data_IF_314196793533
#
_entry.id   IF_314196793533
#
_cell.length_a   1.000
_cell.length_b   1.000
_cell.length_c   1.000
_cell.angle_alpha   90.00
_cell.angle_beta   90.00
_cell.angle_gamma   90.00
#
_symmetry.space_group_name_H-M   'P 1'
#
loop_
_entity.id
_entity.type
_entity.pdbx_description
1 polymer ?
#
# COMPACT_ATOMS: atom_id res chain seq x y z
N UNK A 1 -21.13 -15.90 44.54
CA UNK A 1 -22.41 -16.12 44.54
C UNK A 1 -22.71 -15.66 45.70
N UNK A 2 -24.41 -16.01 45.62
CA UNK A 2 -24.92 -15.73 46.78
C UNK A 2 -25.51 -17.04 47.89
N UNK A 3 -25.14 -16.90 48.78
CA UNK A 3 -25.66 -17.49 49.98
C UNK A 3 -26.99 -17.82 50.21
N UNK A 4 -27.41 -19.05 49.65
CA UNK A 4 -29.10 -19.19 49.77
C UNK A 4 -29.53 -19.31 51.06
N UNK A 5 -28.56 -18.83 51.92
CA UNK A 5 -29.43 -19.29 53.41
C UNK A 5 -29.81 -17.36 54.06
N UNK A 6 -28.45 -16.74 53.77
CA UNK A 6 -28.65 -15.03 54.35
C UNK A 6 -27.84 -14.08 53.46
N UNK A 7 -27.95 -14.80 52.09
CA UNK A 7 -27.84 -13.84 51.37
C UNK A 7 -26.17 -12.79 50.77
N UNK A 8 -25.44 -13.43 52.04
CA UNK A 8 -24.24 -12.75 51.58
C UNK A 8 -23.19 -13.28 50.89
N UNK A 9 -22.06 -12.50 50.22
CA UNK A 9 -20.95 -13.30 49.47
C UNK A 9 -20.23 -14.26 49.63
N UNK A 10 -20.22 -15.16 48.91
CA UNK A 10 -19.52 -16.54 48.87
C UNK A 10 -19.03 -16.83 47.51
N UNK A 11 -17.64 -16.98 48.04
CA UNK A 11 -16.73 -18.18 46.92
C UNK A 11 -17.12 -19.07 46.67
N UNK A 12 -17.08 -19.75 45.13
CA UNK A 12 -17.07 -20.93 44.26
C UNK A 12 -15.92 -21.78 45.24
N UNK A 13 -15.10 -21.47 45.90
CA UNK A 13 -14.17 -22.27 46.72
C UNK A 13 -14.09 -22.15 47.79
N UNK A 14 -15.44 -21.71 48.53
CA UNK A 14 -15.95 -21.44 49.89
C UNK A 14 -16.83 -22.60 50.36
N UNK A 15 -16.24 -23.51 51.12
CA UNK A 15 -16.90 -25.11 51.29
C UNK A 15 -18.00 -24.75 52.35
N UNK A 16 -17.86 -23.39 52.95
CA UNK A 16 -18.75 -22.75 54.08
C UNK A 16 -19.26 -21.31 54.19
N UNK A 17 -20.67 -20.85 53.84
CA UNK A 17 -20.41 -19.23 54.02
C UNK A 17 -19.57 -19.07 55.35
N UNK A 18 -19.45 -17.94 54.94
CA UNK A 18 -18.17 -16.88 56.64
C UNK A 18 -19.04 -16.28 57.15
N UNK A 19 -20.06 -15.56 56.54
CA UNK A 19 -21.35 -15.05 57.16
C UNK A 19 -22.07 -15.77 58.14
N UNK A 20 -22.47 -16.81 58.06
CA UNK A 20 -23.45 -17.60 58.41
C UNK A 20 -23.40 -19.23 59.32
N UNK A 21 -22.05 -19.18 58.42
CA UNK A 21 -21.46 -20.88 59.20
C UNK A 21 -21.91 -22.12 58.29
N UNK A 22 -22.80 -21.67 57.39
CA UNK A 22 -23.67 -23.19 56.75
C UNK A 22 -23.11 -23.73 55.56
N UNK A 23 -23.19 -24.87 55.17
CA UNK A 23 -22.30 -25.40 54.22
C UNK A 23 -23.14 -24.84 52.54
N UNK A 24 -21.97 -24.57 51.62
CA UNK A 24 -22.59 -24.08 50.27
C UNK A 24 -22.44 -25.02 49.26
N UNK A 25 -23.74 -25.59 49.03
CA UNK A 25 -24.17 -27.16 48.28
C UNK A 25 -23.80 -26.70 47.29
N UNK A 26 -23.69 -25.61 46.36
CA UNK A 26 -23.23 -25.80 44.78
C UNK A 26 -21.58 -25.49 44.79
N UNK A 27 -21.01 -24.91 46.13
CA UNK A 27 -19.44 -24.92 45.88
C UNK A 27 -18.90 -26.60 45.94
N UNK A 28 -19.22 -27.26 46.74
CA UNK A 28 -19.39 -28.69 46.88
C UNK A 28 -19.72 -29.17 45.08
N UNK A 29 -20.69 -28.85 44.81
CA UNK A 29 -21.15 -29.58 43.37
C UNK A 29 -20.41 -29.66 42.30
N UNK A 30 -19.72 -28.08 42.64
CA UNK A 30 -18.63 -27.13 41.48
C UNK A 30 -17.47 -28.28 41.24
N UNK A 31 -16.85 -28.28 42.96
CA UNK A 31 -15.46 -29.33 43.04
C UNK A 31 -15.94 -30.76 42.64
N UNK A 32 -16.94 -31.15 42.87
CA UNK A 32 -16.48 -32.95 42.21
C UNK A 32 -17.06 -32.53 40.52
N UNK A 33 -17.39 -31.45 40.16
CA UNK A 33 -17.56 -31.17 37.97
C UNK A 33 -16.12 -31.25 38.23
N UNK A 34 -15.83 -30.31 39.03
CA UNK A 34 -13.90 -29.59 38.36
C UNK A 34 -13.31 -31.20 38.32
N UNK A 35 -13.63 -31.81 39.37
CA UNK A 35 -12.39 -33.59 40.18
C UNK A 35 -12.91 -34.36 38.91
N UNK A 36 -14.36 -34.61 38.72
CA UNK A 36 -14.48 -35.28 37.30
C UNK A 36 -14.04 -34.89 35.89
N UNK A 37 -14.15 -33.34 35.77
CA UNK A 37 -13.44 -32.98 34.09
C UNK A 37 -12.33 -33.27 34.22
N UNK A 38 -11.81 -33.02 35.45
CA UNK A 38 -9.95 -33.27 35.32
C UNK A 38 -9.62 -34.71 35.22
N UNK A 39 -10.09 -35.51 35.80
CA UNK A 39 -10.55 -37.03 35.86
C UNK A 39 -10.03 -37.54 33.75
N UNK A 40 -11.49 -36.89 33.36
CA UNK A 40 -11.90 -37.25 31.92
C UNK A 40 -10.84 -36.67 31.02
N UNK A 41 -10.20 -35.51 31.65
CA UNK A 41 -9.16 -34.77 30.33
C UNK A 41 -7.52 -35.86 30.90
N UNK A 42 -7.43 -36.52 31.79
CA UNK A 42 -6.68 -37.04 32.39
C UNK A 42 -6.37 -38.60 31.71
N UNK A 43 -7.82 -39.36 31.81
CA UNK A 43 -7.93 -40.07 30.91
C UNK A 43 -8.22 -39.81 29.69
N UNK A 44 -8.70 -38.79 29.20
CA UNK A 44 -8.42 -38.43 27.04
C UNK A 44 -6.95 -38.60 26.71
N UNK A 45 -6.36 -37.72 27.72
CA UNK A 45 -4.78 -37.56 27.65
C UNK A 45 -3.87 -38.72 27.65
N UNK A 46 -4.02 -39.79 28.79
CA UNK A 46 -3.40 -41.24 28.39
C UNK A 46 -3.96 -41.94 27.09
N UNK A 47 -4.83 -41.55 26.72
CA UNK A 47 -5.53 -42.46 25.59
C UNK A 47 -4.63 -42.14 24.49
N UNK A 48 -4.73 -40.52 24.30
CA UNK A 48 -3.84 -40.07 23.29
C UNK A 48 -2.85 -40.35 23.28
N UNK A 49 -2.27 -40.30 24.38
CA UNK A 49 -0.50 -40.79 24.09
C UNK A 49 -0.63 -42.19 23.92
N UNK A 50 -0.90 -43.38 24.45
CA UNK A 50 -1.17 -44.56 24.38
C UNK A 50 -1.66 -45.00 22.43
N UNK A 51 -2.64 -44.29 22.08
CA UNK A 51 -2.55 -43.93 20.43
C UNK A 51 -1.60 -43.73 19.67
N UNK A 52 -0.86 -42.52 20.12
CA UNK A 52 0.61 -42.10 19.83
C UNK A 52 2.00 -42.94 20.20
N UNK A 53 2.06 -44.01 20.93
CA UNK A 53 2.74 -44.86 21.39
C UNK A 53 2.14 -46.26 20.90
N UNK A 54 1.44 -46.37 20.42
CA UNK A 54 0.78 -47.87 19.34
C UNK A 54 1.33 -47.52 18.36
N UNK A 55 0.87 -45.78 17.38
CA UNK A 55 1.28 -45.41 16.09
C UNK A 55 2.72 -45.91 16.21
N UNK A 56 3.27 -45.65 17.07
CA UNK A 56 4.89 -45.38 17.09
C UNK A 56 5.40 -46.91 16.59
N UNK A 57 4.85 -47.72 17.32
CA UNK A 57 5.32 -49.07 17.83
C UNK A 57 5.90 -50.12 16.26
N UNK A 58 4.92 -49.33 15.09
CA UNK A 58 4.96 -50.25 14.06
C UNK A 58 5.86 -49.05 12.59
N UNK A 59 6.65 -48.04 13.23
CA UNK A 59 6.48 -47.28 12.04
C UNK A 59 8.23 -46.76 12.07
N UNK A 60 8.62 -46.15 11.31
CA UNK A 60 10.34 -45.78 11.14
C UNK A 60 11.10 -45.43 12.08
N UNK A 61 12.04 -45.80 12.69
CA UNK A 61 12.91 -45.30 13.89
C UNK A 61 13.22 -43.90 14.10
N UNK A 62 12.95 -43.35 15.27
CA UNK A 62 12.83 -42.10 15.79
C UNK A 62 13.62 -40.95 14.93
N UNK A 63 14.60 -41.64 13.95
CA UNK A 63 15.45 -40.82 14.12
C UNK A 63 15.26 -40.34 12.31
N UNK A 64 15.02 -41.26 11.67
CA UNK A 64 13.87 -40.96 10.39
C UNK A 64 12.62 -40.08 10.29
N UNK A 65 11.91 -40.39 11.83
CA UNK A 65 10.69 -39.18 12.16
C UNK A 65 11.44 -37.43 11.99
N UNK A 66 12.33 -37.40 12.87
CA UNK A 66 13.14 -36.50 13.13
C UNK A 66 13.68 -35.88 11.97
N UNK A 67 13.90 -36.19 11.19
CA UNK A 67 14.59 -36.24 9.72
C UNK A 67 13.43 -35.29 8.79
N UNK A 68 12.36 -36.23 8.47
CA UNK A 68 11.24 -35.96 7.52
C UNK A 68 10.41 -34.85 8.25
N UNK A 69 10.57 -34.51 9.67
CA UNK A 69 9.92 -33.51 10.72
C UNK A 69 11.09 -32.14 9.90
N UNK A 70 12.31 -32.45 10.16
CA UNK A 70 13.03 -31.32 9.72
C UNK A 70 13.45 -30.51 8.22
N UNK A 71 13.20 -32.01 7.29
CA UNK A 71 13.22 -31.71 6.29
C UNK A 71 11.72 -30.48 5.58
N UNK A 72 10.66 -31.11 6.53
CA UNK A 72 9.73 -30.69 6.01
C UNK A 72 9.32 -28.87 6.78
N UNK A 73 10.26 -28.83 8.01
CA UNK A 73 10.33 -27.23 8.37
C UNK A 73 11.26 -26.50 7.64
N UNK A 74 12.28 -27.19 6.67
CA UNK A 74 13.44 -26.91 6.00
C UNK A 74 12.57 -26.19 4.48
N UNK A 75 12.06 -27.01 4.24
CA UNK A 75 11.09 -27.02 3.01
C UNK A 75 9.84 -25.84 3.49
N UNK A 76 9.46 -25.77 4.70
CA UNK A 76 8.42 -24.35 4.85
C UNK A 76 9.43 -23.26 5.26
N UNK A 77 10.58 -23.50 5.48
CA UNK A 77 11.35 -21.86 5.88
C UNK A 77 11.76 -21.51 4.56
N UNK A 78 12.30 -22.42 3.82
CA UNK A 78 12.93 -22.49 2.28
C UNK A 78 11.43 -21.69 1.46
N UNK A 79 9.86 -22.22 1.69
CA UNK A 79 9.02 -21.59 0.46
C UNK A 79 8.67 -19.93 1.51
N UNK A 80 8.85 -20.08 2.80
CA UNK A 80 8.30 -18.69 3.14
C UNK A 80 9.47 -17.84 3.21
N UNK A 81 10.62 -18.13 3.21
CA UNK A 81 11.83 -17.17 2.35
C UNK A 81 12.13 -16.52 1.30
N UNK A 82 11.56 -17.67 -0.25
CA UNK A 82 11.66 -17.40 -1.24
C UNK A 82 10.04 -16.75 -1.84
N UNK A 83 8.95 -17.25 -0.99
CA UNK A 83 7.89 -16.60 -0.98
C UNK A 83 7.43 -15.26 -0.84
N UNK A 84 7.59 -14.96 -2.09
CA UNK A 84 7.68 -13.12 -2.52
C UNK A 84 5.94 -12.67 -3.02
N UNK A 85 4.99 -12.42 -2.20
CA UNK A 85 3.58 -12.63 -2.70
C UNK A 85 3.33 -11.49 -3.83
N UNK A 86 4.76 -10.38 -3.80
CA UNK A 86 4.64 -9.25 -4.88
C UNK A 86 4.96 -10.39 -5.91
N UNK A 87 5.81 -11.04 -6.40
CA UNK A 87 6.56 -11.56 -7.62
C UNK A 87 5.22 -12.47 -7.92
N UNK A 88 4.41 -12.76 -7.40
CA UNK A 88 3.09 -13.79 -7.52
C UNK A 88 2.50 -12.51 -8.03
N UNK A 89 1.94 -11.99 -7.64
CA UNK A 89 1.09 -10.88 -8.78
C UNK A 89 1.46 -10.36 -9.21
N UNK A 90 2.95 -10.41 -9.71
CA UNK A 90 3.36 -9.15 -10.65
C UNK A 90 3.03 -10.08 -12.08
N UNK A 91 3.41 -11.39 -11.35
CA UNK A 91 3.53 -12.63 -12.87
C UNK A 91 2.02 -12.94 -13.08
N UNK A 92 1.15 -12.83 -12.30
CA UNK A 92 -0.31 -12.75 -13.04
C UNK A 92 -0.94 -12.03 -13.73
N UNK A 93 -0.28 -10.66 -12.97
CA UNK A 93 -0.84 -9.39 -13.96
C UNK A 93 -0.06 -9.20 -15.66
N UNK A 94 0.89 -9.82 -15.30
CA UNK A 94 1.72 -9.46 -16.49
C UNK A 94 1.26 -10.91 -17.76
N UNK A 95 0.67 -12.14 -16.80
CA UNK A 95 0.44 -12.80 -17.76
C UNK A 95 -1.04 -12.73 -17.99
N UNK A 96 -1.81 -11.81 -17.49
CA UNK A 96 -3.20 -11.38 -17.67
C UNK A 96 -3.23 -10.01 -18.85
N UNK A 97 -1.98 -9.42 -18.50
CA UNK A 97 -1.50 -8.57 -19.72
C UNK A 97 -1.56 -9.13 -20.76
N UNK A 98 -0.69 -9.90 -20.94
CA UNK A 98 -0.40 -10.39 -22.17
C UNK A 98 -1.70 -11.23 -23.19
N UNK A 99 -2.91 -11.97 -22.31
CA UNK A 99 -3.94 -12.55 -22.85
C UNK A 99 -4.78 -11.73 -23.19
N UNK A 100 -4.87 -10.41 -22.43
CA UNK A 100 -5.67 -9.24 -22.93
C UNK A 100 -5.22 -7.81 -23.72
N UNK A 101 -4.18 -8.52 -24.38
CA UNK A 101 -2.99 -7.88 -25.19
C UNK A 101 -4.19 -6.26 -25.71
N UNK A 102 -4.75 -6.60 -27.05
CA UNK A 102 -5.60 -5.99 -27.64
C UNK A 102 -6.73 -5.58 -27.10
N UNK A 103 -7.37 -5.94 -25.92
CA UNK A 103 -8.07 -5.23 -24.95
C UNK A 103 -7.80 -4.15 -24.02
N UNK A 104 -6.46 -4.12 -23.81
CA UNK A 104 -5.79 -3.32 -22.97
C UNK A 104 -5.19 -2.31 -23.91
N UNK A 105 -4.61 -2.35 -24.66
CA UNK A 105 -3.94 -1.50 -25.68
C UNK A 105 -5.35 -0.50 -26.14
N UNK A 106 -6.55 -1.64 -26.70
CA UNK A 106 -7.37 -0.17 -26.87
C UNK A 106 -8.26 0.56 -25.78
N UNK A 107 -8.09 0.28 -24.74
CA UNK A 107 -8.65 0.71 -23.17
C UNK A 107 -7.26 1.82 -22.97
N UNK A 108 -6.34 2.02 -23.09
CA UNK A 108 -4.77 2.82 -23.23
C UNK A 108 -5.05 3.84 -24.37
N UNK A 109 -5.77 3.25 -25.88
CA UNK A 109 -5.95 4.17 -26.68
C UNK A 109 -6.74 5.30 -26.44
N UNK A 110 -7.94 4.82 -25.86
CA UNK A 110 -9.09 6.00 -25.65
C UNK A 110 -8.93 6.34 -24.17
N UNK A 111 -7.76 5.87 -23.32
CA UNK A 111 -7.51 7.18 -22.37
C UNK A 111 -6.70 8.24 -22.87
N UNK A 112 -5.92 7.77 -23.81
CA UNK A 112 -5.11 8.90 -24.43
C UNK A 112 -5.71 9.78 -25.00
N UNK A 113 -6.70 9.16 -25.93
CA UNK A 113 -7.90 10.15 -27.04
C UNK A 113 -8.48 11.38 -26.24
N UNK A 114 -8.68 10.56 -24.66
CA UNK A 114 -9.49 11.79 -24.08
C UNK A 114 -8.71 12.35 -23.03
N UNK A 115 -7.63 12.53 -23.34
CA UNK A 115 -6.60 12.90 -22.19
C UNK A 115 -6.89 12.89 -20.65
N UNK A 116 -7.27 11.46 -20.37
CA UNK A 116 -7.61 11.10 -19.15
C UNK A 116 -6.30 10.41 -18.57
N UNK A 117 -5.04 10.92 -18.54
CA UNK A 117 -3.63 10.43 -17.97
C UNK A 117 -3.71 10.08 -17.11
N UNK A 118 -4.84 10.60 -15.94
CA UNK A 118 -4.78 9.80 -14.64
C UNK A 118 -5.04 8.87 -14.80
N UNK A 119 -6.20 8.26 -15.29
CA UNK A 119 -7.20 6.87 -15.55
C UNK A 119 -5.79 6.37 -16.16
N UNK A 120 -5.31 6.55 -17.14
CA UNK A 120 -4.52 5.62 -17.99
C UNK A 120 -3.02 5.42 -17.08
N UNK A 121 -2.76 6.32 -16.45
CA UNK A 121 -1.60 6.09 -15.59
C UNK A 121 -1.83 5.19 -14.48
N UNK A 122 -3.01 4.96 -13.40
CA UNK A 122 -3.51 3.50 -13.00
C UNK A 122 -3.19 2.93 -13.46
N UNK A 123 -4.34 2.97 -14.37
CA UNK A 123 -4.66 1.38 -15.67
C UNK A 123 -3.40 1.08 -15.47
N UNK A 124 -2.05 1.66 -16.07
CA UNK A 124 -0.75 0.50 -16.63
C UNK A 124 -0.35 0.35 -15.00
N UNK A 125 -0.26 1.00 -14.12
CA UNK A 125 0.51 0.57 -12.77
C UNK A 125 -0.43 -0.62 -12.19
N UNK A 126 -1.70 -0.47 -12.43
CA UNK A 126 -2.62 -2.00 -12.12
C UNK A 126 -2.40 -3.21 -12.28
N UNK A 127 -2.25 -3.22 -13.76
CA UNK A 127 -1.84 -3.90 -14.21
C UNK A 127 -0.33 -4.61 -14.79
N UNK A 128 0.77 -3.56 -13.97
CA UNK A 128 2.21 -3.49 -14.18
C UNK A 128 2.80 -3.85 -15.78
N UNK A 129 2.12 -2.79 -16.40
CA UNK A 129 2.73 -2.37 -18.28
C UNK A 129 3.65 -1.68 -18.25
N UNK A 130 4.19 -1.33 -17.28
CA UNK A 130 5.66 -0.22 -16.72
C UNK A 130 6.74 -0.87 -17.60
N UNK A 131 6.98 -2.24 -16.96
CA UNK A 131 7.72 -2.85 -16.89
C UNK A 131 7.28 -4.57 -17.90
N UNK A 132 6.71 -4.63 -18.56
CA UNK A 132 6.18 -5.32 -19.09
C UNK A 132 6.84 -4.98 -21.17
N UNK A 133 6.91 -6.49 -21.28
CA UNK A 133 7.97 -6.50 -22.52
C UNK A 133 7.08 -6.17 -23.52
N UNK A 134 5.95 -6.37 -23.40
CA UNK A 134 4.84 -6.89 -25.19
C UNK A 134 4.21 -5.08 -24.57
N UNK A 135 4.48 -4.05 -24.09
CA UNK A 135 3.89 -3.11 -24.48
C UNK A 135 5.23 -1.54 -24.22
N UNK A 136 6.15 -2.43 -24.67
CA UNK A 136 7.57 -1.34 -24.69
C UNK A 136 7.46 -0.37 -25.93
N UNK A 137 6.53 0.03 -26.56
CA UNK A 137 5.72 1.14 -27.75
C UNK A 137 5.21 1.97 -26.84
N UNK A 138 4.98 1.49 -25.92
CA UNK A 138 4.31 2.52 -24.75
C UNK A 138 4.86 3.43 -23.55
N UNK A 139 6.14 2.45 -23.13
CA UNK A 139 7.55 3.04 -22.54
C UNK A 139 7.39 4.32 -22.06
N UNK A 140 7.86 5.15 -22.88
CA UNK A 140 7.66 6.63 -22.98
C UNK A 140 6.50 7.25 -22.20
N UNK A 141 5.42 7.16 -22.63
CA UNK A 141 4.01 7.94 -22.69
C UNK A 141 3.81 7.48 -20.88
N UNK A 142 4.13 5.51 -20.96
CA UNK A 142 3.88 5.43 -19.34
C UNK A 142 4.05 5.75 -18.39
N UNK A 143 5.76 5.99 -18.68
CA UNK A 143 6.40 6.94 -17.80
C UNK A 143 6.18 8.32 -17.41
N UNK A 144 5.90 9.39 -18.42
CA UNK A 144 5.30 10.55 -18.86
C UNK A 144 3.82 10.83 -18.52
N UNK A 145 2.97 9.71 -17.84
CA UNK A 145 1.85 9.97 -17.60
C UNK A 145 1.99 9.53 -15.85
N UNK A 146 2.75 8.89 -15.78
CA UNK A 146 3.00 8.46 -14.41
C UNK A 146 4.04 9.66 -13.31
N UNK A 147 4.73 10.41 -13.96
CA UNK A 147 5.14 11.71 -13.46
C UNK A 147 4.11 13.08 -13.54
N UNK A 148 3.04 12.87 -14.93
CA UNK A 148 1.56 13.98 -14.63
C UNK A 148 1.11 13.76 -13.65
N UNK A 149 0.65 12.41 -13.61
CA UNK A 149 -0.64 12.10 -12.18
C UNK A 149 0.17 12.43 -10.61
N UNK A 150 1.92 12.29 -10.43
CA UNK A 150 2.53 12.67 -9.47
C UNK A 150 2.61 13.90 -9.15
N UNK A 151 2.37 14.67 -10.57
CA UNK A 151 2.39 16.18 -10.30
C UNK A 151 1.30 16.68 -9.95
N UNK A 152 0.04 16.36 -10.33
CA UNK A 152 -1.47 16.45 -10.73
C UNK A 152 -1.67 16.54 -8.87
N UNK A 153 -1.05 15.20 -8.37
CA UNK A 153 -1.40 15.12 -6.62
C UNK A 153 -0.83 15.66 -6.02
N UNK A 154 0.58 16.04 -6.34
CA UNK A 154 1.54 16.79 -5.25
C UNK A 154 0.73 18.45 -5.19
N UNK A 155 0.41 18.97 -6.45
CA UNK A 155 -0.07 19.98 -6.59
C UNK A 155 -1.65 19.88 -5.63
N UNK A 156 -2.70 18.87 -5.97
CA UNK A 156 -3.34 19.19 -5.12
C UNK A 156 -3.56 19.05 -3.46
N UNK A 157 -2.39 17.92 -3.24
CA UNK A 157 -1.41 18.21 -1.61
C UNK A 157 -1.62 19.59 -1.13
N UNK A 158 -0.53 20.22 -2.43
CA UNK A 158 -0.40 21.84 -1.66
C UNK A 158 -1.07 22.86 -1.21
N UNK A 159 -2.38 22.13 -2.51
CA UNK A 159 -3.69 23.58 -2.19
C UNK A 159 -4.06 22.95 -1.27
N UNK A 160 -4.54 22.07 -0.14
CA UNK A 160 -5.22 21.50 0.76
C UNK A 160 -3.83 21.90 1.97
N UNK A 161 -2.59 21.96 2.30
CA UNK A 161 -1.63 22.46 3.17
C UNK A 161 -1.49 23.83 3.74
N UNK A 162 -2.08 24.21 4.15
CA UNK A 162 -2.18 25.80 4.02
C UNK A 162 -1.29 26.61 5.35
N UNK A 163 -1.00 25.49 6.60
CA UNK A 163 -1.34 25.63 7.62
C UNK A 163 0.18 25.26 7.82
N UNK A 164 0.62 24.13 7.84
CA UNK A 164 1.93 23.38 8.40
C UNK A 164 3.22 24.16 7.42
N UNK A 165 4.22 24.89 7.93
CA UNK A 165 4.91 24.95 6.54
C UNK A 165 5.95 23.77 6.50
N UNK A 166 5.97 22.50 7.46
CA UNK A 166 6.98 21.64 7.44
C UNK A 166 6.38 20.46 6.55
N UNK A 167 5.08 20.13 6.25
CA UNK A 167 4.53 19.62 5.29
C UNK A 167 4.46 20.51 4.24
N UNK A 168 4.41 21.59 4.17
CA UNK A 168 4.61 22.43 2.93
C UNK A 168 6.07 21.79 2.19
N UNK A 169 6.64 22.22 3.09
CA UNK A 169 8.45 22.08 2.22
C UNK A 169 8.38 20.31 1.71
N UNK A 170 7.82 19.53 2.66
CA UNK A 170 8.15 18.53 2.29
C UNK A 170 7.35 18.78 0.56
N UNK A 171 5.98 18.88 0.14
CA UNK A 171 5.08 18.51 -0.63
C UNK A 171 6.01 19.51 -2.21
N UNK A 172 6.51 20.62 -1.48
CA UNK A 172 7.24 20.84 -2.79
C UNK A 172 8.22 20.97 -2.84
N UNK A 173 9.13 19.94 -2.29
CA UNK A 173 10.22 19.22 -2.95
C UNK A 173 10.07 18.27 -3.56
N UNK A 174 8.82 17.55 -3.04
CA UNK A 174 8.35 16.60 -3.96
C UNK A 174 7.93 16.77 -5.59
N UNK A 175 6.81 17.43 -6.01
CA UNK A 175 6.72 18.50 -6.39
C UNK A 175 7.84 19.19 -7.94
N UNK A 176 8.81 19.64 -6.73
CA UNK A 176 9.88 20.09 -7.81
C UNK A 176 10.67 18.83 -8.38
N UNK A 177 10.43 17.86 -7.98
CA UNK A 177 11.03 16.36 -8.04
C UNK A 177 10.61 16.16 -9.37
N UNK A 178 9.30 15.71 -8.97
CA UNK A 178 8.40 15.17 -10.23
C UNK A 178 8.34 15.90 -11.68
N UNK A 179 8.48 17.43 -11.17
CA UNK A 179 8.26 18.32 -12.38
C UNK A 179 9.77 18.07 -13.54
N UNK A 180 10.66 18.21 -12.27
CA UNK A 180 11.93 17.97 -13.11
C UNK A 180 12.03 16.52 -13.50
N UNK A 181 11.91 15.55 -13.24
CA UNK A 181 11.45 13.66 -13.85
C UNK A 181 10.90 14.23 -15.17
N UNK A 182 9.76 14.65 -15.19
CA UNK A 182 9.07 14.81 -16.02
C UNK A 182 9.78 15.71 -17.66
N UNK A 183 10.00 16.62 -17.32
CA UNK A 183 10.99 17.44 -17.93
C UNK A 183 12.22 16.59 -18.68
N UNK A 184 12.93 15.89 -17.91
CA UNK A 184 14.34 15.49 -18.13
C UNK A 184 14.17 13.73 -18.65
N UNK A 185 13.31 13.26 -18.41
CA UNK A 185 12.23 12.21 -19.19
C UNK A 185 11.71 12.17 -20.54
N UNK A 186 10.82 13.60 -20.28
CA UNK A 186 10.15 13.45 -21.55
C UNK A 186 10.65 14.05 -22.58
N UNK A 187 11.68 14.73 -22.66
CA UNK A 187 12.66 15.39 -23.54
C UNK A 187 13.90 14.73 -24.30
N UNK A 188 14.27 13.90 -23.95
CA UNK A 188 15.32 13.04 -24.51
C UNK A 188 15.35 11.77 -24.90
N UNK A 189 15.92 11.88 -26.49
CA UNK A 189 15.64 10.93 -27.34
C UNK A 189 16.38 9.36 -26.96
N UNK A 190 17.09 9.72 -25.65
CA UNK A 190 17.86 8.39 -25.28
C UNK A 190 17.33 7.48 -24.29
N UNK A 191 15.80 8.19 -23.75
CA UNK A 191 15.46 7.14 -23.17
C UNK A 191 13.80 6.73 -23.99
N UNK A 192 13.92 7.22 -25.32
CA UNK A 192 12.84 6.48 -26.06
C UNK A 192 13.49 4.69 -26.56
N UNK A 193 12.07 3.79 -26.37
CA UNK A 193 12.29 2.75 -26.51
C UNK A 193 12.95 2.25 -28.21
N UNK A 194 13.38 1.69 -28.85
CA UNK A 194 13.56 1.61 -30.02
C UNK A 194 11.99 0.75 -31.08
N UNK A 195 10.87 0.59 -30.05
CA UNK A 195 9.88 0.28 -30.58
C UNK A 195 8.95 1.11 -30.43
N UNK A 196 9.15 2.23 -30.13
CA UNK A 196 8.33 3.70 -29.73
C UNK A 196 8.46 4.57 -30.99
N UNK A 197 6.91 4.94 -31.88
CA UNK A 197 6.88 5.78 -32.39
C UNK A 197 7.45 7.63 -31.77
N UNK A 198 8.14 8.37 -32.22
CA UNK A 198 8.85 9.19 -31.86
C UNK A 198 7.84 10.34 -32.44
N UNK A 199 7.25 10.57 -32.71
CA UNK A 199 5.99 11.37 -33.55
C UNK A 199 5.21 11.44 -32.37
N UNK A 200 4.48 10.38 -32.46
CA UNK A 200 3.72 9.68 -31.14
C UNK A 200 4.13 10.68 -29.65
N UNK A 201 4.90 9.76 -29.03
CA UNK A 201 5.19 10.39 -28.32
C UNK A 201 5.24 11.53 -27.69
N UNK A 202 6.16 12.51 -28.70
CA UNK A 202 5.92 13.61 -28.97
C UNK A 202 5.21 14.57 -28.43
N UNK A 203 3.54 14.24 -29.33
CA UNK A 203 2.35 14.70 -29.47
C UNK A 203 1.66 14.35 -28.19
N UNK A 204 1.62 13.01 -27.55
CA UNK A 204 1.03 12.99 -26.11
C UNK A 204 1.58 13.41 -25.40
N UNK A 205 3.04 13.40 -24.81
CA UNK A 205 3.73 14.10 -24.15
C UNK A 205 3.78 15.92 -23.95
N UNK A 206 3.75 16.34 -25.32
CA UNK A 206 3.41 17.90 -25.30
C UNK A 206 1.89 18.16 -24.88
N UNK A 207 0.96 17.17 -25.10
CA UNK A 207 -0.29 17.92 -24.54
C UNK A 207 -0.32 17.29 -23.22
N UNK A 208 0.43 16.32 -22.72
CA UNK A 208 0.52 16.25 -21.18
C UNK A 208 1.24 17.58 -20.58
N UNK A 209 1.97 18.41 -21.25
CA UNK A 209 3.01 19.75 -20.81
C UNK A 209 1.90 20.89 -20.97
N UNK A 210 0.77 20.78 -22.45
CA UNK A 210 0.32 21.67 -22.36
C UNK A 210 -0.84 21.73 -21.04
N UNK A 211 -1.23 20.56 -20.59
CA UNK A 211 -2.61 20.29 -19.59
C UNK A 211 -1.26 20.55 -17.97
N UNK A 212 -0.37 20.83 -17.81
CA UNK A 212 0.50 20.42 -17.11
C UNK A 212 0.68 22.19 -16.76
N UNK A 213 0.82 22.92 -17.95
CA UNK A 213 1.39 24.63 -17.75
C UNK A 213 -0.07 25.20 -17.28
N UNK A 214 -1.39 24.87 -17.54
CA UNK A 214 -2.36 25.53 -16.87
C UNK A 214 -2.73 24.62 -16.17
N UNK A 215 -2.15 23.90 -15.55
CA UNK A 215 -2.50 23.55 -13.69
C UNK A 215 -0.74 24.41 -12.82
N UNK A 216 -0.30 24.83 -13.48
CA UNK A 216 1.26 25.57 -12.78
C UNK A 216 0.65 27.10 -12.66
N UNK A 217 0.11 27.36 -13.73
CA UNK A 217 -0.52 29.19 -13.69
C UNK A 217 -1.65 29.25 -12.62
N UNK A 218 -2.45 28.14 -12.57
CA UNK A 218 -3.85 28.16 -12.24
C UNK A 218 -3.16 28.21 -10.30
N UNK A 219 -2.24 27.07 -9.74
CA UNK A 219 -2.14 26.63 -8.73
C UNK A 219 -0.73 27.15 -7.74
N UNK A 220 0.25 27.32 -8.87
CA UNK A 220 1.53 27.74 -8.29
C UNK A 220 1.56 29.17 -8.58
N UNK A 221 0.66 30.18 -9.36
CA UNK A 221 0.25 31.26 -9.67
C UNK A 221 1.84 31.45 -10.52
N UNK A 222 2.35 30.88 -11.38
CA UNK A 222 3.30 31.01 -12.33
C UNK A 222 2.79 31.87 -13.51
N UNK A 223 3.18 32.95 -14.04
CA UNK A 223 2.93 33.34 -15.34
C UNK A 223 2.93 32.15 -16.62
N UNK A 224 2.25 32.70 -17.72
CA UNK A 224 2.26 31.85 -18.79
C UNK A 224 4.07 31.80 -19.76
N UNK A 225 4.67 32.88 -19.55
CA UNK A 225 5.99 33.39 -19.59
C UNK A 225 7.06 31.84 -18.53
N UNK A 226 6.77 32.56 -17.58
CA UNK A 226 7.49 31.16 -16.53
C UNK A 226 7.32 29.91 -17.05
N UNK A 227 5.73 29.72 -17.35
CA UNK A 227 5.43 28.18 -17.79
C UNK A 227 5.82 27.69 -18.88
N UNK A 228 6.05 28.61 -19.86
CA UNK A 228 6.91 28.20 -21.02
C UNK A 228 8.67 28.06 -21.16
N UNK A 229 9.07 28.54 -20.15
CA UNK A 229 10.63 28.90 -19.59
C UNK A 229 10.66 27.46 -18.89
N UNK A 230 9.80 26.93 -18.26
CA UNK A 230 10.41 25.66 -16.93
C UNK A 230 10.75 24.55 -17.61
N UNK A 231 10.60 24.28 -19.35
CA UNK A 231 11.31 23.07 -19.99
C UNK A 231 12.90 22.99 -20.10
N UNK A 232 13.55 24.76 -20.40
CA UNK A 232 15.18 25.40 -20.81
C UNK A 232 15.71 25.20 -19.67
N UNK A 233 14.96 25.45 -18.36
CA UNK A 233 15.75 25.88 -16.70
C UNK A 233 16.06 24.23 -16.61
N UNK A 234 17.37 24.39 -16.12
CA UNK A 234 17.92 23.65 -14.73
C UNK A 234 16.90 23.27 -13.54
N UNK A 235 17.21 22.06 -13.01
CA UNK A 235 16.45 21.42 -11.68
C UNK A 235 16.35 22.35 -10.46
N UNK A 236 17.53 22.83 -10.44
CA UNK A 236 17.68 24.16 -9.25
C UNK A 236 16.90 25.29 -9.36
N UNK A 237 17.42 25.82 -10.64
CA UNK A 237 16.38 27.12 -11.49
C UNK A 237 14.92 26.67 -11.02
N UNK A 238 14.29 25.49 -11.82
CA UNK A 238 12.86 25.37 -11.89
C UNK A 238 12.23 25.53 -10.31
N UNK A 239 13.13 24.92 -9.37
CA UNK A 239 12.85 24.59 -7.76
C UNK A 239 12.71 26.22 -7.05
N UNK A 240 13.60 27.25 -7.57
CA UNK A 240 13.32 28.55 -7.44
C UNK A 240 12.25 29.08 -7.82
N UNK A 241 12.37 28.72 -9.20
CA UNK A 241 10.93 29.72 -9.81
C UNK A 241 9.79 29.01 -9.14
N UNK A 242 9.08 28.25 -8.81
CA UNK A 242 8.63 27.48 -7.72
C UNK A 242 8.25 27.78 -6.91
N UNK A 243 8.89 28.23 -6.09
CA UNK A 243 9.40 28.24 -4.60
C UNK A 243 8.47 29.99 -4.57
N UNK A 244 9.40 30.23 -5.42
CA UNK A 244 9.25 31.77 -5.58
C UNK A 244 7.44 32.60 -5.69
N UNK A 245 7.30 31.88 -6.66
CA UNK A 245 5.82 32.10 -7.28
C UNK A 245 4.69 31.47 -6.37
N UNK A 246 5.27 30.11 -5.96
CA UNK A 246 4.22 29.65 -4.41
C UNK A 246 4.04 31.06 -3.19
N UNK A 247 5.27 30.93 -2.70
CA UNK A 247 5.37 32.36 -1.74
C UNK A 247 4.65 33.43 -2.07
N UNK A 248 5.09 34.19 -3.64
CA UNK A 248 3.97 35.36 -4.25
C UNK A 248 2.74 35.25 -3.32
N UNK A 249 1.96 33.80 -4.33
CA UNK A 249 0.49 33.69 -4.42
C UNK A 249 -0.17 33.37 -2.83
N UNK A 250 0.93 33.00 -1.82
CA UNK A 250 0.34 32.61 -0.65
C UNK A 250 0.44 34.12 0.16
N UNK A 251 1.43 34.98 -0.07
CA UNK A 251 1.23 36.83 0.42
C UNK A 251 -0.17 37.28 -0.10
N UNK A 252 -0.26 36.85 -1.42
CA UNK A 252 -1.81 38.13 -1.86
C UNK A 252 -2.69 37.50 -1.44
N UNK A 253 -2.85 35.57 -0.96
CA UNK A 253 -4.27 35.54 -0.64
C UNK A 253 -4.09 35.84 1.09
N UNK A 254 -3.22 36.36 2.10
CA UNK A 254 -3.22 36.39 3.14
C UNK A 254 -3.06 37.81 3.29
N UNK A 255 -2.62 38.97 2.19
CA UNK A 255 -2.80 40.09 2.36
C UNK A 255 -4.28 40.64 2.01
N UNK A 256 -5.05 39.98 1.13
CA UNK A 256 -6.51 40.57 1.09
C UNK A 256 -7.59 40.45 1.94
N UNK A 257 -7.22 39.43 2.91
CA UNK A 257 -8.03 39.60 4.38
C UNK A 257 -7.87 40.32 5.72
N UNK A 258 -7.02 41.49 5.25
CA UNK A 258 -6.90 42.51 6.28
C UNK A 258 -7.78 43.90 6.19
N UNK A 259 -8.69 43.97 4.92
CA UNK A 259 -9.08 44.98 4.46
C UNK A 259 -10.43 45.05 5.08
N UNK A 260 -11.23 44.11 5.56
CA UNK A 260 -12.06 44.73 6.38
C UNK A 260 -12.47 44.26 7.27
N UNK A 261 -12.23 45.32 8.32
CA UNK A 261 -12.58 45.76 9.72
C UNK A 261 -12.17 46.73 10.38
#
# INVERSE_FOLDING_TARGET
MKCKYCGGDVSLDDHFCQHCGRPVDQAQRHQMEMEQYEAEFEETKQEALEKISVASGGGFPVGIRLAIIGALIAALVFMFANFDPYTVHERKEQRAAKRNYDAYIAQMEDYLDNRDYATFSAFCRKHQLEYNKDYRNYRSIITASMYYNNIYRALQELAFVTKDKADRGYYLKELSKYINNFYEGVGDDRYLDREEDPDRVQKVTGEMEADLKVLFERYLGLSREETDSLRGLTQSKRTVLIEQALDKTLSELTGSGTQDS
#
